data_IF_458678620378
#
_entry.id   IF_458678620378
#
_cell.length_a   1.000
_cell.length_b   1.000
_cell.length_c   1.000
_cell.angle_alpha   90.00
_cell.angle_beta   90.00
_cell.angle_gamma   90.00
#
_symmetry.space_group_name_H-M   'P 1'
#
loop_
_entity.id
_entity.type
_entity.pdbx_description
1 polymer ?
#
# COMPACT_ATOMS: atom_id res chain seq x y z
N UNK A 1 -35.33 -11.29 -34.71
CA UNK A 1 -33.89 -12.20 -34.27
C UNK A 1 -32.63 -11.67 -34.92
N UNK A 2 -32.87 -10.76 -35.77
CA UNK A 2 -31.57 -10.08 -36.46
C UNK A 2 -30.64 -8.81 -36.06
N UNK A 3 -31.43 -8.12 -35.63
CA UNK A 3 -31.56 -6.64 -35.12
C UNK A 3 -30.68 -6.94 -33.90
N UNK A 4 -30.68 -7.52 -33.01
CA UNK A 4 -30.08 -7.76 -31.43
C UNK A 4 -28.62 -8.14 -31.86
N UNK A 5 -28.09 -8.84 -32.81
CA UNK A 5 -26.62 -9.30 -32.91
C UNK A 5 -25.55 -7.59 -33.70
N UNK A 6 -26.06 -6.73 -34.17
CA UNK A 6 -25.31 -5.55 -34.24
C UNK A 6 -25.34 -4.85 -33.14
N UNK A 7 -26.36 -4.70 -32.55
CA UNK A 7 -25.95 -3.76 -30.99
C UNK A 7 -24.81 -4.01 -30.10
N UNK A 8 -24.73 -5.47 -29.95
CA UNK A 8 -23.62 -5.83 -29.22
C UNK A 8 -22.39 -6.11 -29.85
N UNK A 9 -22.31 -6.07 -30.87
CA UNK A 9 -20.72 -5.34 -31.77
C UNK A 9 -20.63 -4.00 -31.65
N UNK A 10 -21.13 -3.16 -31.94
CA UNK A 10 -21.48 -1.66 -31.94
C UNK A 10 -20.90 -1.12 -29.89
N UNK A 11 -21.52 -1.71 -29.07
CA UNK A 11 -20.92 -2.01 -27.59
C UNK A 11 -19.54 -2.46 -27.21
N UNK A 12 -19.32 -3.50 -28.03
CA UNK A 12 -17.90 -3.97 -28.01
C UNK A 12 -16.98 -3.45 -28.40
N UNK A 13 -17.33 -2.26 -29.58
CA UNK A 13 -16.16 -1.29 -30.45
C UNK A 13 -16.23 -0.48 -29.80
N UNK A 14 -16.91 -0.03 -29.26
CA UNK A 14 -17.47 1.11 -28.29
C UNK A 14 -16.04 1.23 -27.06
N UNK A 15 -16.98 0.14 -26.08
CA UNK A 15 -15.57 -0.60 -24.95
C UNK A 15 -14.51 -0.56 -25.41
N UNK A 16 -14.09 -1.22 -26.75
CA UNK A 16 -12.54 -1.28 -26.88
C UNK A 16 -11.85 0.10 -27.42
N UNK A 17 -13.02 0.74 -27.48
CA UNK A 17 -12.41 2.60 -28.08
C UNK A 17 -11.72 3.41 -26.94
N UNK A 18 -12.35 3.30 -25.69
CA UNK A 18 -12.40 4.02 -24.41
C UNK A 18 -11.43 3.40 -23.90
N UNK A 19 -10.41 2.72 -24.12
CA UNK A 19 -9.47 2.14 -23.10
C UNK A 19 -8.30 2.36 -24.17
N UNK A 20 -7.84 2.84 -25.29
CA UNK A 20 -6.58 2.91 -25.86
C UNK A 20 -6.38 4.50 -25.55
N UNK A 21 -6.91 5.33 -24.55
CA UNK A 21 -5.99 6.68 -24.49
C UNK A 21 -4.33 6.20 -23.77
N UNK A 22 -3.53 5.43 -24.96
CA UNK A 22 -2.55 5.34 -24.76
C UNK A 22 -1.87 6.33 -24.98
N UNK A 23 -1.46 7.14 -23.27
CA UNK A 23 -0.58 8.55 -23.17
C UNK A 23 0.71 8.36 -24.19
N UNK A 24 0.59 8.92 -25.15
CA UNK A 24 1.96 8.82 -26.20
C UNK A 24 3.27 9.25 -24.65
N UNK A 25 3.96 7.88 -24.81
CA UNK A 25 5.54 8.22 -24.00
C UNK A 25 6.00 9.59 -24.98
N UNK A 26 6.60 10.18 -23.83
CA UNK A 26 7.49 11.11 -24.71
C UNK A 26 9.00 10.62 -25.26
N UNK A 27 9.54 10.84 -26.05
CA UNK A 27 10.86 9.80 -26.31
C UNK A 27 11.85 10.91 -26.03
N UNK A 28 12.86 10.26 -25.39
CA UNK A 28 13.72 11.40 -25.30
C UNK A 28 14.92 10.38 -25.03
N UNK A 29 16.14 11.70 -25.27
CA UNK A 29 17.24 11.06 -25.77
C UNK A 29 18.52 11.14 -24.00
N UNK A 30 19.75 10.77 -24.19
CA UNK A 30 21.00 11.00 -23.40
C UNK A 30 20.87 12.65 -23.60
N UNK A 31 21.34 13.37 -22.42
CA UNK A 31 21.64 14.46 -22.67
C UNK A 31 20.27 15.63 -22.11
N UNK A 32 18.72 14.59 -22.35
CA UNK A 32 17.78 15.23 -22.15
C UNK A 32 17.72 15.63 -20.60
N UNK A 33 16.99 16.95 -20.48
CA UNK A 33 16.54 16.84 -18.73
C UNK A 33 15.16 16.90 -18.09
N UNK A 34 14.93 15.97 -17.39
CA UNK A 34 13.87 15.23 -16.65
C UNK A 34 13.87 15.76 -15.52
N UNK A 35 12.21 15.96 -15.29
CA UNK A 35 11.67 15.84 -13.63
C UNK A 35 11.73 14.80 -13.25
N UNK A 36 12.36 14.33 -11.60
CA UNK A 36 11.98 12.98 -11.32
C UNK A 36 11.87 12.95 -10.03
N UNK A 37 11.24 12.39 -8.74
CA UNK A 37 11.41 12.04 -7.62
C UNK A 37 12.94 11.76 -6.76
N UNK A 38 13.51 12.38 -6.18
CA UNK A 38 14.94 12.39 -5.57
C UNK A 38 14.78 11.93 -3.98
N UNK A 39 14.98 11.27 -3.57
CA UNK A 39 14.85 11.05 -2.13
C UNK A 39 15.82 11.86 -0.98
N UNK A 40 14.80 12.85 -0.04
CA UNK A 40 15.76 13.17 0.49
C UNK A 40 16.17 12.77 2.39
N UNK A 41 14.98 12.26 3.04
CA UNK A 41 15.52 11.56 3.77
C UNK A 41 14.14 10.19 4.32
N UNK A 42 14.03 9.47 5.10
CA UNK A 42 13.21 8.11 5.36
C UNK A 42 12.88 8.80 6.74
N UNK A 43 11.37 9.01 7.28
CA UNK A 43 11.18 9.20 8.46
C UNK A 43 9.55 8.47 8.72
N UNK A 44 9.31 7.49 9.81
CA UNK A 44 8.69 6.44 9.64
C UNK A 44 8.37 5.54 8.37
N UNK A 45 9.67 5.24 8.08
CA UNK A 45 9.72 4.02 6.99
C UNK A 45 8.77 4.76 5.54
N UNK A 46 8.60 5.93 5.40
CA UNK A 46 7.87 7.08 4.42
C UNK A 46 9.19 7.45 4.07
N UNK A 47 9.09 7.54 2.62
CA UNK A 47 10.28 8.57 1.98
C UNK A 47 9.82 9.67 1.71
N UNK A 48 10.21 10.91 2.39
CA UNK A 48 10.58 11.48 2.10
C UNK A 48 11.24 12.60 0.35
N UNK A 49 10.93 12.53 0.19
CA UNK A 49 11.40 12.98 -1.42
C UNK A 49 11.18 14.50 -1.88
N UNK A 50 11.90 15.49 -2.67
CA UNK A 50 11.48 16.33 -3.47
C UNK A 50 11.61 15.84 -5.31
N UNK A 51 11.23 17.01 -5.85
CA UNK A 51 11.00 17.20 -7.02
C UNK A 51 12.30 17.88 -7.40
N UNK A 52 13.15 17.11 -8.52
CA UNK A 52 14.46 17.14 -9.33
C UNK A 52 15.15 17.40 -10.53
N UNK A 53 15.10 18.22 -11.39
CA UNK A 53 15.40 18.04 -12.84
C UNK A 53 17.44 17.30 -12.53
N UNK A 54 17.03 16.09 -14.02
CA UNK A 54 18.70 15.42 -14.02
C UNK A 54 18.80 15.57 -15.55
N UNK A 55 20.01 15.52 -15.74
CA UNK A 55 20.57 14.69 -17.04
C UNK A 55 20.18 13.80 -17.13
N UNK A 56 19.65 13.53 -18.27
CA UNK A 56 19.44 11.82 -18.47
C UNK A 56 21.08 11.13 -19.13
N UNK A 57 21.60 10.34 -18.58
CA UNK A 57 22.95 10.08 -18.89
C UNK A 57 23.20 8.75 -19.86
N UNK A 58 23.91 9.03 -20.97
CA UNK A 58 23.62 7.67 -21.95
C UNK A 58 24.14 6.46 -21.09
N UNK A 59 23.13 6.06 -20.46
CA UNK A 59 23.20 4.34 -20.06
C UNK A 59 24.01 3.45 -20.74
N UNK A 60 23.28 3.40 -21.77
CA UNK A 60 24.18 2.18 -23.11
C UNK A 60 25.05 1.99 -23.58
N UNK A 61 25.83 3.37 -23.44
CA UNK A 61 27.21 3.65 -23.82
C UNK A 61 27.70 2.53 -22.63
N UNK A 62 27.58 2.78 -21.41
CA UNK A 62 28.83 2.80 -19.80
C UNK A 62 28.11 1.19 -19.67
N UNK A 63 26.75 0.50 -20.26
CA UNK A 63 26.87 -0.68 -20.55
C UNK A 63 27.93 -1.77 -21.20
N UNK A 64 28.12 -0.86 -22.64
CA UNK A 64 28.95 -1.44 -23.17
C UNK A 64 30.09 -1.35 -23.08
N UNK A 65 30.44 -0.63 -21.59
CA UNK A 65 32.16 -0.81 -20.90
C UNK A 65 32.60 -1.61 -20.21
N UNK A 66 32.95 -2.16 -20.23
CA UNK A 66 34.12 -3.73 -19.86
C UNK A 66 34.23 -3.12 -18.36
N UNK A 67 34.46 -2.03 -18.24
CA UNK A 67 35.40 -1.27 -16.74
C UNK A 67 34.18 -0.61 -16.00
N UNK A 68 32.85 -0.78 -16.30
CA UNK A 68 31.65 -0.59 -15.96
C UNK A 68 31.38 -1.18 -14.31
N UNK A 69 31.50 -0.84 -13.61
CA UNK A 69 30.96 -1.53 -12.35
C UNK A 69 29.99 -1.25 -11.38
N UNK A 70 28.44 -0.77 -11.83
CA UNK A 70 27.70 -0.05 -11.10
C UNK A 70 27.45 -0.66 -10.02
N UNK A 71 27.18 0.25 -8.84
CA UNK A 71 26.65 -0.37 -7.74
C UNK A 71 25.15 -1.11 -7.99
N UNK A 72 24.59 -2.32 -7.36
CA UNK A 72 23.36 -2.74 -7.58
C UNK A 72 22.77 -2.83 -6.20
N UNK A 73 21.36 -2.34 -5.86
CA UNK A 73 20.85 -2.72 -4.68
C UNK A 73 19.40 -3.74 -4.83
N UNK A 74 18.89 -4.01 -4.03
CA UNK A 74 17.88 -5.27 -3.81
C UNK A 74 17.40 -4.28 -2.75
N UNK A 75 16.10 -5.09 -2.06
CA UNK A 75 14.89 -4.86 -1.33
C UNK A 75 15.67 -4.35 -0.10
N UNK A 76 16.76 -5.06 0.48
CA UNK A 76 17.52 -5.11 1.85
C UNK A 76 18.31 -4.04 1.50
N UNK A 77 18.70 -3.50 0.67
CA UNK A 77 19.86 -2.38 0.91
C UNK A 77 19.69 -1.20 0.27
N UNK A 78 18.17 -0.70 -0.13
CA UNK A 78 17.76 -0.52 -1.13
C UNK A 78 17.46 1.21 0.06
N UNK A 79 17.94 1.12 0.90
CA UNK A 79 17.31 1.91 2.20
C UNK A 79 19.04 3.03 2.08
N UNK A 80 19.97 2.29 1.42
CA UNK A 80 21.50 3.13 1.49
C UNK A 80 21.33 3.91 0.14
N UNK A 81 20.72 4.14 -0.67
CA UNK A 81 20.28 5.50 -1.32
C UNK A 81 18.60 6.02 -1.08
N UNK A 82 18.29 6.03 0.29
CA UNK A 82 17.14 6.88 0.63
C UNK A 82 15.89 6.22 0.03
N UNK A 83 15.94 5.23 -0.41
CA UNK A 83 14.67 4.50 -0.81
C UNK A 83 13.98 3.36 0.19
N UNK A 84 13.12 2.85 0.40
CA UNK A 84 12.46 2.04 1.44
C UNK A 84 11.52 0.66 0.54
N UNK A 85 11.94 -0.54 0.69
CA UNK A 85 11.63 -1.82 0.03
C UNK A 85 10.09 -1.33 -0.50
N UNK A 86 9.37 -0.75 0.13
CA UNK A 86 7.64 -0.14 -0.01
C UNK A 86 7.72 0.65 -0.97
N UNK A 87 8.49 1.81 -0.83
CA UNK A 87 8.38 2.79 -1.95
C UNK A 87 8.86 2.22 -3.14
N UNK A 88 9.79 1.36 -3.78
CA UNK A 88 10.10 0.83 -5.00
C UNK A 88 9.20 -0.13 -5.19
N UNK A 89 8.36 -0.57 -4.58
CA UNK A 89 7.34 -2.22 -4.76
C UNK A 89 6.93 -2.17 -6.17
N UNK A 90 6.40 -0.75 -6.98
CA UNK A 90 5.83 -1.00 -8.02
C UNK A 90 6.79 -0.80 -9.01
N UNK A 91 8.56 -1.12 -8.52
CA UNK A 91 9.43 -1.94 -9.71
C UNK A 91 9.17 -3.31 -10.00
N UNK A 92 8.29 -3.83 -10.65
CA UNK A 92 7.65 -5.58 -10.33
C UNK A 92 8.98 -6.14 -11.58
N UNK A 93 9.02 -7.48 -11.45
CA UNK A 93 9.64 -7.78 -12.96
C UNK A 93 9.15 -7.82 -14.49
N UNK A 94 7.79 -7.85 -14.48
CA UNK A 94 6.94 -7.71 -15.44
C UNK A 94 6.86 -5.84 -15.84
N UNK A 95 7.06 -4.75 -15.06
CA UNK A 95 7.00 -3.55 -15.45
C UNK A 95 7.18 -2.77 -14.18
N UNK A 96 6.40 -1.64 -14.64
CA UNK A 96 6.18 -0.74 -13.86
C UNK A 96 4.12 -1.22 -13.32
N UNK A 97 4.41 -1.46 -11.66
CA UNK A 97 2.92 -1.30 -11.09
C UNK A 97 2.83 0.03 -10.87
N UNK A 98 1.62 0.94 -11.44
CA UNK A 98 1.65 2.09 -11.06
C UNK A 98 0.87 2.59 -9.70
N UNK A 99 0.34 1.74 -9.24
CA UNK A 99 -0.67 1.88 -7.53
C UNK A 99 0.29 1.69 -7.30
N UNK A 100 1.40 0.89 -6.61
CA UNK A 100 2.29 0.39 -5.99
C UNK A 100 3.34 1.48 -5.90
N UNK A 101 3.83 1.88 -6.97
CA UNK A 101 5.44 3.06 -7.59
C UNK A 101 4.81 4.45 -6.67
N UNK A 102 6.14 4.33 -5.60
CA UNK A 102 5.93 5.49 -4.54
C UNK A 102 4.86 5.39 -3.69
N UNK A 103 4.47 4.10 -3.42
CA UNK A 103 3.43 3.58 -2.50
C UNK A 103 4.50 3.87 -1.06
N UNK A 104 4.18 5.00 0.11
CA UNK A 104 5.14 5.61 0.81
C UNK A 104 5.85 6.24 0.48
N UNK A 105 5.74 6.98 -0.19
CA UNK A 105 6.54 8.29 -0.68
C UNK A 105 5.60 9.69 -0.17
N UNK A 106 6.28 10.55 0.36
CA UNK A 106 5.82 11.97 0.66
C UNK A 106 6.89 13.04 -0.58
N UNK A 107 6.17 13.77 -0.90
CA UNK A 107 6.85 14.80 -1.66
C UNK A 107 6.56 16.45 -0.98
N UNK A 108 7.68 17.17 -0.70
CA UNK A 108 7.86 18.13 -0.15
C UNK A 108 7.47 19.19 -1.08
N UNK A 109 8.08 19.37 -2.53
CA UNK A 109 7.80 20.25 -3.63
C UNK A 109 7.64 19.89 -4.78
N UNK A 110 6.77 18.87 -4.81
CA UNK A 110 6.21 18.04 -5.98
C UNK A 110 4.82 19.40 -6.44
N UNK A 111 4.38 19.72 -7.93
CA UNK A 111 3.28 20.24 -8.40
C UNK A 111 2.24 19.22 -7.59
N UNK A 112 2.10 17.60 -8.00
CA UNK A 112 2.08 16.78 -7.37
C UNK A 112 2.28 15.53 -7.66
N UNK A 113 2.16 14.48 -6.90
CA UNK A 113 2.49 13.15 -7.10
C UNK A 113 1.97 12.47 -8.46
N UNK A 114 1.15 12.77 -8.34
CA UNK A 114 -0.08 11.99 -9.59
C UNK A 114 0.74 12.78 -10.72
N UNK A 115 1.08 13.93 -10.82
CA UNK A 115 1.95 14.49 -12.03
C UNK A 115 3.34 13.76 -12.29
N UNK A 116 3.88 13.50 -11.40
CA UNK A 116 5.09 12.75 -11.55
C UNK A 116 4.85 11.65 -12.19
N UNK A 117 3.46 10.80 -11.31
CA UNK A 117 3.37 9.10 -12.23
C UNK A 117 2.59 9.38 -13.11
N UNK A 118 2.62 10.80 -13.47
CA UNK A 118 1.71 10.50 -15.04
C UNK A 118 2.78 10.30 -15.92
N UNK A 119 3.95 10.94 -15.37
CA UNK A 119 5.31 11.17 -16.24
C UNK A 119 5.65 10.03 -16.83
N UNK A 120 5.54 10.21 -18.16
CA UNK A 120 6.06 8.08 -18.60
C UNK A 120 7.23 9.19 -20.21
N UNK A 121 8.56 8.25 -19.82
CA UNK A 121 9.39 8.65 -20.86
C UNK A 121 9.75 7.55 -21.79
N UNK A 122 9.95 7.10 -22.64
CA UNK A 122 10.44 6.45 -23.74
C UNK A 122 11.96 6.92 -23.65
N UNK A 123 13.34 5.93 -22.96
CA UNK A 123 14.52 6.57 -23.41
C UNK A 123 14.46 5.40 -24.57
N UNK A 124 15.22 6.12 -25.67
CA UNK A 124 15.46 5.42 -27.15
C UNK A 124 16.51 4.23 -26.88
N UNK A 125 15.70 2.73 -27.51
CA UNK A 125 16.74 1.75 -27.04
C UNK A 125 17.53 1.30 -25.79
N UNK A 126 16.85 1.69 -24.44
CA UNK A 126 16.83 1.36 -23.65
C UNK A 126 15.62 1.06 -23.01
N UNK A 127 14.52 1.72 -22.79
CA UNK A 127 12.79 1.47 -21.99
C UNK A 127 12.44 2.34 -21.70
N UNK A 128 11.34 2.53 -21.32
CA UNK A 128 10.46 2.76 -20.42
C UNK A 128 11.00 3.91 -19.08
N UNK A 129 11.10 4.89 -18.84
CA UNK A 129 11.31 5.63 -17.53
C UNK A 129 9.97 6.26 -16.77
N UNK A 130 9.69 6.28 -15.35
CA UNK A 130 8.96 6.65 -14.62
C UNK A 130 9.49 7.49 -13.05
N UNK A 131 9.63 8.92 -13.10
CA UNK A 131 9.64 8.89 -11.80
C UNK A 131 11.50 8.76 -11.00
N UNK A 132 11.78 8.96 -12.52
CA UNK A 132 13.67 8.54 -12.22
C UNK A 132 14.18 6.99 -12.52
N UNK A 133 13.01 6.27 -11.88
CA UNK A 133 13.62 5.16 -12.70
C UNK A 133 13.44 4.77 -13.95
N UNK A 134 14.32 3.98 -14.66
CA UNK A 134 14.49 3.43 -16.02
C UNK A 134 14.37 2.11 -16.06
N UNK A 135 13.32 1.20 -16.36
CA UNK A 135 13.11 -0.31 -16.66
C UNK A 135 14.40 -0.37 -18.39
N UNK A 136 14.95 -1.35 -18.22
CA UNK A 136 15.93 -1.69 -19.07
C UNK A 136 14.77 -2.53 -19.90
N UNK A 137 14.21 -2.53 -21.14
CA UNK A 137 13.46 -3.28 -22.10
C UNK A 137 12.77 -3.56 -21.27
N UNK A 138 12.41 -5.08 -21.49
CA UNK A 138 11.67 -5.85 -20.87
C UNK A 138 11.99 -6.72 -19.83
N UNK A 139 13.17 -6.19 -18.81
CA UNK A 139 13.70 -6.98 -17.85
C UNK A 139 13.33 -6.44 -16.81
N UNK A 140 13.54 -7.10 -15.64
CA UNK A 140 13.36 -6.53 -14.31
C UNK A 140 14.45 -5.67 -13.66
N UNK A 141 15.58 -5.64 -14.53
CA UNK A 141 16.05 -4.91 -14.34
C UNK A 141 16.29 -3.02 -14.18
N UNK A 142 16.44 -2.06 -13.24
CA UNK A 142 16.29 -0.80 -13.03
C UNK A 142 16.60 -0.02 -12.94
N UNK A 143 17.22 1.30 -13.83
CA UNK A 143 18.18 2.31 -13.76
C UNK A 143 17.70 3.38 -12.92
N UNK A 144 18.29 4.12 -11.68
CA UNK A 144 18.33 5.20 -10.87
C UNK A 144 18.87 6.26 -11.98
N UNK A 145 18.09 7.38 -12.35
CA UNK A 145 18.94 8.65 -13.06
C UNK A 145 19.38 9.26 -12.22
N UNK A 146 19.20 9.37 -10.76
CA UNK A 146 19.44 10.27 -9.48
C UNK A 146 20.77 9.36 -8.92
N UNK A 147 20.89 8.34 -8.50
CA UNK A 147 21.57 7.70 -7.38
C UNK A 147 22.62 7.02 -8.57
N UNK A 148 22.53 7.19 -10.18
CA UNK A 148 23.06 6.42 -11.28
C UNK A 148 23.12 4.56 -10.49
N UNK A 149 22.81 4.45 -10.34
CA UNK A 149 22.59 3.29 -9.70
C UNK A 149 21.56 2.06 -10.47
N UNK A 150 22.14 0.63 -10.19
CA UNK A 150 20.83 -0.24 -10.28
C UNK A 150 20.11 -0.85 -9.08
N UNK A 151 18.92 -1.26 -9.64
CA UNK A 151 18.08 -2.09 -8.79
C UNK A 151 17.41 -3.62 -9.15
N UNK A 152 17.60 -4.67 -8.80
CA UNK A 152 17.90 -6.00 -8.70
C UNK A 152 18.51 -6.40 -9.86
N UNK A 153 19.13 -6.11 -10.44
CA UNK A 153 20.22 -6.23 -11.65
C UNK A 153 20.60 -5.59 -12.47
N UNK A 154 22.16 -5.92 -13.12
CA UNK A 154 22.78 -5.15 -14.33
C UNK A 154 22.01 -6.34 -15.69
N UNK A 155 21.56 -5.78 -16.41
CA UNK A 155 21.30 -6.06 -17.82
C UNK A 155 22.56 -6.93 -18.45
N UNK A 156 22.53 -7.69 -19.15
CA UNK A 156 23.79 -7.79 -19.67
C UNK A 156 23.15 -7.40 -21.54
N UNK A 157 24.27 -7.03 -21.82
CA UNK A 157 23.70 -6.52 -23.59
C UNK A 157 25.13 -7.47 -23.98
N UNK A 158 23.94 -8.16 -25.37
CA UNK A 158 24.86 -9.38 -26.41
C UNK A 158 25.76 -10.56 -25.88
N UNK A 159 25.21 -10.78 -24.48
CA UNK A 159 26.04 -12.07 -23.91
C UNK A 159 27.15 -11.78 -23.17
N UNK A 160 27.85 -10.29 -23.22
CA UNK A 160 28.62 -9.60 -22.11
C UNK A 160 27.57 -9.27 -21.04
N UNK A 161 28.16 -9.67 -19.80
CA UNK A 161 27.48 -9.04 -18.27
C UNK A 161 28.23 -8.46 -17.63
N UNK A 162 28.10 -7.16 -17.38
CA UNK A 162 29.15 -6.46 -16.53
C UNK A 162 28.87 -7.19 -15.46
N UNK A 163 30.71 -7.25 -14.56
CA UNK A 163 30.69 -7.92 -13.52
C UNK A 163 30.06 -7.09 -12.68
N UNK A 164 29.36 -7.54 -11.44
CA UNK A 164 28.65 -6.89 -10.83
C UNK A 164 29.44 -6.94 -9.23
N UNK A 165 29.72 -5.48 -8.84
CA UNK A 165 30.43 -5.81 -7.52
C UNK A 165 29.40 -5.55 -6.52
N UNK A 166 29.26 -7.30 -5.73
CA UNK A 166 28.01 -7.16 -5.13
C UNK A 166 28.46 -6.03 -3.75
N UNK A 167 27.70 -5.65 -3.28
CA UNK A 167 27.89 -4.20 -1.85
C UNK A 167 27.80 -5.64 -0.83
N UNK A 168 28.05 -6.28 -0.50
CA UNK A 168 28.36 -6.97 0.57
C UNK A 168 28.91 -5.90 1.79
N UNK A 169 28.26 -4.90 2.07
CA UNK A 169 28.53 -4.20 3.35
C UNK A 169 28.19 -4.47 4.61
N UNK A 170 29.92 -5.62 4.99
CA UNK A 170 29.28 -6.19 6.68
C UNK A 170 29.51 -5.23 7.36
N UNK A 171 28.15 -5.04 7.97
CA UNK A 171 27.96 -4.00 9.35
C UNK A 171 29.07 -4.80 10.42
N UNK A 172 30.79 -4.05 10.30
CA UNK A 172 31.01 -4.68 11.40
C UNK A 172 30.57 -3.88 12.46
N UNK A 173 29.86 -4.90 13.73
CA UNK A 173 29.17 -3.83 14.95
C UNK A 173 30.12 -3.44 15.85
N UNK A 174 30.20 -1.89 15.51
CA UNK A 174 30.95 -0.98 16.18
C UNK A 174 30.02 -0.92 17.42
N UNK A 175 31.10 -1.55 18.05
CA UNK A 175 30.97 -1.93 19.98
C UNK A 175 30.75 -0.60 20.10
N UNK A 176 29.68 0.67 21.21
CA UNK A 176 29.52 1.22 21.36
C UNK A 176 29.96 0.88 23.21
N UNK A 177 31.27 1.46 23.32
CA UNK A 177 31.69 1.09 24.92
C UNK A 177 30.67 1.98 25.39
N UNK A 178 29.30 1.47 26.10
CA UNK A 178 28.43 2.31 27.11
C UNK A 178 29.20 2.08 28.54
N UNK A 179 30.11 3.14 29.09
CA UNK A 179 30.24 3.74 30.13
C UNK A 179 28.89 2.89 31.35
N UNK A 180 29.03 1.89 32.16
CA UNK A 180 28.14 1.73 33.65
C UNK A 180 28.20 2.40 34.39
N UNK A 181 26.80 3.36 34.32
CA UNK A 181 26.75 3.82 35.87
C UNK A 181 26.37 2.49 37.37
N UNK A 182 27.23 2.88 38.38
CA UNK A 182 27.35 2.10 39.36
C UNK A 182 26.32 2.16 40.12
N UNK A 183 25.07 1.82 40.87
CA UNK A 183 24.42 2.17 40.93
C UNK A 183 24.07 0.57 42.45
N UNK A 184 24.08 1.38 43.81
CA UNK A 184 24.00 0.44 44.79
C UNK A 184 22.89 -0.04 45.48
N UNK A 185 22.82 -1.18 45.59
CA UNK A 185 21.77 -1.85 45.88
C UNK A 185 21.61 -2.14 47.42
N UNK A 186 20.15 -1.75 47.96
CA UNK A 186 19.82 -1.83 49.08
C UNK A 186 18.27 -2.96 49.35
N UNK A 187 18.79 -3.81 50.00
CA UNK A 187 18.12 -4.94 50.19
C UNK A 187 17.19 -4.58 51.55
N UNK A 188 15.72 -4.84 51.20
CA UNK A 188 14.63 -4.50 52.01
C UNK A 188 13.44 -6.17 52.03
N UNK A 189 13.74 -6.65 52.83
CA UNK A 189 12.60 -8.00 52.65
C UNK A 189 11.40 -7.64 53.76
N UNK A 190 9.67 -7.75 52.54
CA UNK A 190 9.28 -8.32 53.57
C UNK A 190 8.29 -9.45 53.01
N UNK A 191 7.90 -10.68 53.50
CA UNK A 191 7.10 -11.47 53.31
C UNK A 191 5.63 -11.26 53.91
N UNK A 192 4.83 -11.66 52.63
CA UNK A 192 3.04 -12.03 53.09
C UNK A 192 3.02 -13.15 52.34
N UNK A 193 2.67 -14.48 52.72
CA UNK A 193 1.36 -15.29 52.18
C UNK A 193 -0.05 -14.96 52.01
N UNK A 194 -0.87 -15.36 50.54
CA UNK A 194 -1.51 -14.92 51.29
C UNK A 194 -2.63 -16.41 49.78
N UNK A 195 -3.41 -17.50 50.81
CA UNK A 195 -4.33 -18.22 49.62
C UNK A 195 -5.30 -17.86 48.81
N UNK A 196 -5.90 -18.95 48.07
CA UNK A 196 -7.23 -19.06 47.79
C UNK A 196 -7.74 -17.94 47.19
N UNK A 197 -8.97 -18.25 46.34
CA UNK A 197 -9.79 -19.29 46.03
C UNK A 197 -9.77 -19.20 44.15
N UNK A 198 -10.09 -20.29 43.26
CA UNK A 198 -10.81 -20.34 42.32
C UNK A 198 -12.26 -20.26 42.37
N UNK A 199 -12.85 -19.33 41.34
CA UNK A 199 -14.46 -19.49 41.17
C UNK A 199 -14.54 -20.52 40.18
N UNK A 200 -15.54 -21.02 40.24
CA UNK A 200 -16.15 -21.80 38.92
C UNK A 200 -17.39 -21.12 38.49
N UNK A 201 -17.62 -20.51 37.28
CA UNK A 201 -18.56 -19.68 36.81
C UNK A 201 -19.00 -21.08 35.51
N UNK A 202 -20.69 -21.24 36.12
CA UNK A 202 -21.32 -21.98 35.06
C UNK A 202 -22.40 -20.77 34.08
N UNK A 203 -22.19 -20.55 32.82
CA UNK A 203 -22.84 -20.21 32.16
C UNK A 203 -24.05 -20.79 31.26
N UNK A 204 -24.96 -20.47 31.80
CA UNK A 204 -26.27 -20.76 30.84
C UNK A 204 -26.69 -19.94 30.04
N UNK A 205 -26.48 -20.04 28.81
CA UNK A 205 -26.97 -19.26 27.80
C UNK A 205 -28.50 -19.81 27.45
N UNK A 206 -29.28 -18.42 27.34
CA UNK A 206 -30.21 -18.05 26.82
C UNK A 206 -30.22 -17.52 25.46
N UNK A 207 -30.74 -18.18 24.65
CA UNK A 207 -31.16 -17.78 22.86
C UNK A 207 -31.41 -16.38 23.07
N UNK A 208 -31.16 -15.50 22.58
CA UNK A 208 -31.65 -13.69 22.38
C UNK A 208 -32.22 -14.14 20.40
N UNK A 209 -33.95 -13.81 20.04
CA UNK A 209 -34.02 -13.43 19.42
C UNK A 209 -33.98 -12.55 18.88
N UNK A 210 -33.11 -11.80 17.42
CA UNK A 210 -33.01 -10.52 16.91
C UNK A 210 -34.18 -9.58 16.62
N UNK A 211 -34.77 -8.97 17.15
CA UNK A 211 -35.79 -8.18 16.15
C UNK A 211 -35.24 -7.37 15.88
N UNK A 212 -35.47 -7.29 14.29
CA UNK A 212 -34.92 -6.23 13.60
C UNK A 212 -35.66 -4.43 14.25
N UNK A 213 -35.51 -3.36 14.63
CA UNK A 213 -35.69 -2.79 15.03
C UNK A 213 -35.00 -1.04 13.95
N UNK A 214 -35.90 -1.44 12.97
CA UNK A 214 -35.42 0.06 11.98
C UNK A 214 -35.58 1.60 12.86
N UNK A 215 -34.66 1.86 13.14
CA UNK A 215 -34.80 3.00 13.94
C UNK A 215 -34.01 4.16 13.21
N UNK A 216 -34.96 4.97 12.20
CA UNK A 216 -34.56 6.03 11.87
C UNK A 216 -34.02 7.40 12.15
N UNK A 217 -33.45 7.08 12.61
CA UNK A 217 -32.66 8.64 13.34
C UNK A 217 -31.88 9.20 12.04
N UNK A 218 -31.69 10.98 11.97
CA UNK A 218 -31.64 11.69 11.09
C UNK A 218 -30.53 11.76 11.66
N UNK A 219 -29.20 11.21 10.73
CA UNK A 219 -28.04 11.19 10.68
C UNK A 219 -27.52 12.61 10.16
N UNK A 220 -27.11 13.53 11.00
CA UNK A 220 -26.46 14.71 10.39
C UNK A 220 -24.94 14.67 10.25
N UNK A 221 -24.37 14.15 9.13
CA UNK A 221 -23.17 13.87 8.69
C UNK A 221 -22.56 15.39 8.99
N UNK A 222 -21.66 15.36 9.82
CA UNK A 222 -20.42 16.72 9.59
C UNK A 222 -19.36 16.36 8.61
N UNK A 223 -20.24 16.84 7.54
CA UNK A 223 -19.88 17.01 6.08
C UNK A 223 -18.14 17.64 5.95
N UNK A 224 -17.31 17.70 6.00
CA UNK A 224 -15.53 18.17 4.90
C UNK A 224 -16.38 19.13 4.27
N UNK A 225 -17.01 20.68 4.53
CA UNK A 225 -17.34 21.54 3.83
C UNK A 225 -16.73 21.06 2.07
N UNK A 226 -17.86 20.98 1.47
CA UNK A 226 -17.71 20.43 -0.12
C UNK A 226 -17.47 19.19 -1.07
N UNK A 227 -17.13 18.36 0.07
CA UNK A 227 -17.59 16.55 -0.68
C UNK A 227 -19.07 16.47 -0.95
N UNK A 228 -18.95 15.76 -1.94
CA UNK A 228 -20.34 15.35 -2.54
C UNK A 228 -20.15 13.70 -1.78
N UNK A 229 -20.38 13.38 -1.09
CA UNK A 229 -20.77 11.61 -1.09
C UNK A 229 -22.56 11.38 -0.76
N UNK A 230 -22.51 10.12 -2.02
CA UNK A 230 -24.18 10.00 -1.85
C UNK A 230 -24.19 8.80 -0.93
N UNK A 231 -25.73 8.45 -0.71
CA UNK A 231 -25.79 7.60 0.12
C UNK A 231 -26.19 6.41 -0.09
N UNK A 232 -25.71 6.05 -1.62
CA UNK A 232 -26.13 4.86 -2.64
C UNK A 232 -25.04 4.69 -3.56
N UNK A 233 -25.27 3.12 -4.00
CA UNK A 233 -24.78 3.43 -5.40
C UNK A 233 -22.87 3.06 -5.29
N UNK A 234 -22.26 2.80 -3.47
CA UNK A 234 -21.34 2.17 -3.38
C UNK A 234 -20.86 0.97 -3.68
N UNK A 235 -19.90 0.05 -4.10
CA UNK A 235 -19.49 -1.27 -3.96
C UNK A 235 -18.68 -1.60 -3.11
N UNK A 236 -19.25 -2.28 -1.95
CA UNK A 236 -18.24 -2.83 -1.12
C UNK A 236 -18.08 -4.50 -1.21
N UNK A 237 -16.65 -4.66 -0.93
CA UNK A 237 -16.17 -6.19 -0.50
C UNK A 237 -17.32 -7.08 0.25
N UNK A 238 -17.17 -8.36 -0.08
CA UNK A 238 -17.69 -9.21 0.91
C UNK A 238 -16.73 -10.20 1.51
N UNK A 239 -17.30 -11.04 2.26
CA UNK A 239 -16.49 -11.16 3.61
C UNK A 239 -16.66 -12.39 3.51
N UNK A 240 -15.61 -13.68 4.06
CA UNK A 240 -15.50 -15.20 4.26
C UNK A 240 -14.51 -15.19 5.37
N UNK A 241 -14.81 -16.28 6.39
CA UNK A 241 -13.54 -16.97 7.38
C UNK A 241 -13.61 -17.83 7.28
N UNK A 242 -12.24 -18.47 6.92
CA UNK A 242 -11.52 -19.56 6.51
C UNK A 242 -10.56 -19.68 6.92
N UNK A 243 -10.24 -21.02 7.99
CA UNK A 243 -9.03 -21.30 8.83
C UNK A 243 -8.57 -19.71 9.52
N UNK A 244 -9.40 -19.34 10.33
CA UNK A 244 -9.40 -18.28 11.36
C UNK A 244 -8.69 -16.77 9.98
N UNK A 245 -8.00 -16.90 9.04
CA UNK A 245 -8.32 -15.83 7.64
C UNK A 245 -9.62 -15.65 7.77
N UNK A 246 -9.30 -14.37 6.74
CA UNK A 246 -10.56 -13.33 6.26
C UNK A 246 -9.56 -13.20 4.61
N UNK A 247 -11.25 -13.99 3.91
CA UNK A 247 -11.09 -13.48 2.84
C UNK A 247 -12.04 -12.36 2.32
N UNK A 248 -11.19 -11.73 1.29
CA UNK A 248 -11.93 -10.33 0.56
C UNK A 248 -12.47 -10.88 -0.47
N UNK A 249 -13.83 -10.74 -1.05
CA UNK A 249 -14.46 -11.37 -2.22
C UNK A 249 -14.61 -9.85 -2.89
N UNK A 250 -14.80 -9.85 -3.98
CA UNK A 250 -14.56 -8.50 -5.01
C UNK A 250 -15.06 -8.75 -5.90
N UNK A 251 -16.68 -8.46 -6.30
CA UNK A 251 -17.20 -8.37 -7.90
C UNK A 251 -17.33 -7.39 -8.25
N UNK A 252 -16.06 -7.55 -9.27
CA UNK A 252 -16.65 -6.57 -10.33
C UNK A 252 -16.64 -6.60 -11.72
N UNK A 253 -17.73 -6.10 -12.43
CA UNK A 253 -18.52 -6.22 -13.23
C UNK A 253 -19.22 -7.78 -13.82
N UNK A 254 -19.42 -8.73 -12.47
CA UNK A 254 -19.75 -9.78 -12.74
C UNK A 254 -18.40 -10.92 -12.67
N UNK A 255 -17.46 -10.43 -12.20
CA UNK A 255 -16.22 -11.42 -11.93
C UNK A 255 -15.67 -11.34 -10.58
N UNK A 256 -15.76 -12.05 -10.11
CA UNK A 256 -15.56 -12.56 -8.50
C UNK A 256 -13.54 -12.80 -8.27
N UNK A 257 -13.64 -11.98 -7.39
CA UNK A 257 -11.84 -11.97 -6.85
C UNK A 257 -12.07 -12.70 -5.13
N UNK A 258 -11.25 -13.37 -4.99
CA UNK A 258 -11.00 -14.03 -3.46
C UNK A 258 -9.66 -13.58 -3.38
N UNK A 259 -9.09 -12.65 -2.17
CA UNK A 259 -7.90 -12.72 -1.64
C UNK A 259 -8.24 -12.91 -0.19
N UNK A 260 -6.94 -14.03 0.23
CA UNK A 260 -7.14 -14.50 1.54
C UNK A 260 -5.74 -14.41 2.73
N UNK A 261 -6.36 -13.97 3.88
CA UNK A 261 -4.99 -12.79 4.33
C UNK A 261 -5.25 -13.82 6.52
N UNK A 262 -4.34 -13.91 6.55
CA UNK A 262 -3.99 -14.37 7.77
C UNK A 262 -4.82 -13.41 8.79
N UNK A 263 -5.39 -13.53 9.66
CA UNK A 263 -5.68 -12.73 10.70
C UNK A 263 -5.64 -13.40 12.16
N UNK A 264 -5.58 -12.53 13.30
CA UNK A 264 -5.48 -12.71 14.54
C UNK A 264 -6.95 -12.56 14.92
N UNK A 265 -7.19 -13.87 16.02
CA UNK A 265 -8.10 -14.17 16.87
C UNK A 265 -8.61 -12.74 17.43
N UNK A 266 -7.78 -12.39 18.46
CA UNK A 266 -8.13 -10.73 19.10
C UNK A 266 -9.05 -10.23 17.76
N UNK A 267 -9.19 -10.07 16.48
CA UNK A 267 -9.58 -9.33 15.42
C UNK A 267 -10.96 -9.54 15.63
N UNK A 268 -12.17 -8.51 16.23
CA UNK A 268 -13.12 -8.90 16.59
C UNK A 268 -14.79 -7.66 15.32
N UNK A 269 -13.85 -6.89 14.83
CA UNK A 269 -13.95 -5.25 13.83
C UNK A 269 -13.26 -4.98 12.99
N UNK A 270 -12.93 -4.48 11.99
CA UNK A 270 -12.36 -3.87 11.48
C UNK A 270 -13.25 -2.65 10.16
N UNK A 271 -12.53 -1.83 9.42
CA UNK A 271 -13.21 -0.83 8.61
C UNK A 271 -13.19 -1.38 7.26
N UNK A 272 -14.14 -1.09 6.04
CA UNK A 272 -13.64 -1.58 5.41
C UNK A 272 -14.18 0.03 4.18
N UNK A 273 -13.51 0.35 2.99
CA UNK A 273 -14.23 1.16 1.90
C UNK A 273 -14.29 0.96 0.86
N UNK A 274 -15.53 1.56 0.11
CA UNK A 274 -16.11 1.22 -0.81
C UNK A 274 -14.74 0.93 -2.07
N UNK A 275 -14.91 -0.34 -3.18
CA UNK A 275 -13.83 -0.44 -4.43
C UNK A 275 -14.41 0.81 -5.36
N UNK A 276 -16.25 0.21 -5.73
CA UNK A 276 -16.25 1.51 -6.17
C UNK A 276 -17.17 2.51 -6.08
N UNK A 277 -17.64 3.38 -6.71
CA UNK A 277 -18.15 5.03 -6.18
C UNK A 277 -19.32 5.22 -7.58
N UNK A 278 -20.78 5.12 -7.19
CA UNK A 278 -20.70 6.28 -7.61
C UNK A 278 -20.84 7.12 -8.74
N UNK A 279 -21.57 7.88 -9.96
CA UNK A 279 -21.28 8.64 -10.56
C UNK A 279 -21.31 10.14 -10.06
N UNK A 280 -20.26 10.72 -10.02
CA UNK A 280 -20.48 12.40 -9.38
C UNK A 280 -20.06 11.99 -8.29
N UNK A 281 -19.70 10.65 -7.04
CA UNK A 281 -19.37 11.29 -5.94
C UNK A 281 -17.93 11.94 -5.97
N UNK A 282 -17.61 12.49 -5.09
CA UNK A 282 -16.59 13.74 -4.83
C UNK A 282 -15.73 12.88 -3.46
N UNK A 283 -16.47 11.93 -2.54
CA UNK A 283 -15.85 11.39 -1.24
C UNK A 283 -17.15 10.43 -1.66
N UNK A 284 -16.29 9.19 -0.15
CA UNK A 284 -17.22 8.02 -0.02
C UNK A 284 -17.23 7.73 1.24
N UNK A 285 -18.27 7.04 1.75
CA UNK A 285 -18.61 6.40 3.03
C UNK A 285 -18.12 4.90 3.35
N UNK A 286 -17.24 5.17 4.74
CA UNK A 286 -16.87 3.99 5.36
C UNK A 286 -18.13 3.00 6.25
N UNK A 287 -17.55 1.26 6.48
CA UNK A 287 -18.65 1.00 7.21
C UNK A 287 -17.29 -0.22 8.37
N UNK A 288 -18.57 -0.45 9.13
CA UNK A 288 -18.02 -0.91 9.95
C UNK A 288 -18.33 -2.74 9.70
N UNK A 289 -16.94 -3.86 9.53
CA UNK A 289 -17.68 -4.95 9.80
C UNK A 289 -17.32 -5.22 10.80
N UNK A 290 -17.76 -6.34 11.54
CA UNK A 290 -17.93 -6.98 12.96
C UNK A 290 -17.90 -8.38 12.72
N UNK A 291 -16.76 -9.39 13.16
CA UNK A 291 -16.18 -10.23 12.95
C UNK A 291 -17.23 -11.58 14.58
N UNK A 292 -18.09 -12.42 14.05
CA UNK A 292 -18.61 -13.34 14.79
C UNK A 292 -17.81 -14.98 14.55
N UNK A 293 -16.94 -15.66 15.47
CA UNK A 293 -16.12 -16.81 14.80
C UNK A 293 -16.91 -17.91 15.39
N UNK A 294 -17.85 -17.33 16.33
CA UNK A 294 -18.87 -18.56 17.36
C UNK A 294 -19.97 -18.77 16.34
N UNK A 295 -20.14 -17.77 15.34
CA UNK A 295 -22.01 -17.68 14.38
C UNK A 295 -22.21 -19.31 13.91
N UNK A 296 -23.00 -20.16 15.16
CA UNK A 296 -23.46 -20.97 14.46
C UNK A 296 -24.35 -21.39 13.17
N UNK A 297 -25.38 -20.09 13.14
CA UNK A 297 -25.88 -19.80 11.67
C UNK A 297 -25.68 -18.59 11.35
N UNK A 298 -25.61 -18.28 9.82
CA UNK A 298 -25.52 -16.97 9.62
C UNK A 298 -24.11 -16.44 9.11
N UNK A 299 -24.35 -15.46 8.75
CA UNK A 299 -23.04 -14.69 8.12
C UNK A 299 -21.70 -14.54 9.15
N UNK A 300 -20.59 -15.16 9.46
CA UNK A 300 -19.99 -14.77 10.66
C UNK A 300 -19.12 -13.43 9.77
N UNK A 301 -19.24 -12.67 9.03
CA UNK A 301 -18.78 -11.18 8.55
C UNK A 301 -20.16 -10.36 8.40
N UNK A 302 -20.56 -9.25 9.21
CA UNK A 302 -21.34 -8.62 9.06
C UNK A 302 -21.46 -7.14 9.01
N UNK A 303 -21.19 -6.70 7.39
CA UNK A 303 -20.46 -5.50 7.74
C UNK A 303 -21.82 -4.25 7.69
N UNK A 304 -21.96 -3.46 8.59
CA UNK A 304 -23.09 -2.13 8.15
C UNK A 304 -22.28 -0.40 8.13
N UNK A 305 -23.15 0.16 6.78
CA UNK A 305 -22.57 1.07 7.15
C UNK A 305 -22.27 1.87 8.66
N UNK A 306 -21.31 2.70 8.50
CA UNK A 306 -20.76 3.33 9.73
C UNK A 306 -21.89 4.49 10.37
N UNK A 307 -22.09 4.80 11.68
CA UNK A 307 -23.25 5.91 11.33
C UNK A 307 -22.28 7.15 11.83
N UNK A 308 -21.34 7.02 12.41
CA UNK A 308 -20.46 8.47 12.60
C UNK A 308 -19.47 8.36 11.51
N UNK A 309 -19.84 7.78 10.02
CA UNK A 309 -18.93 7.87 8.91
C UNK A 309 -18.72 9.53 8.73
N UNK A 310 -17.78 9.89 8.35
CA UNK A 310 -17.85 11.49 7.81
C UNK A 310 -17.64 11.00 6.21
N UNK A 311 -17.94 11.92 5.77
CA UNK A 311 -17.62 11.91 4.04
C UNK A 311 -15.90 12.15 4.20
N UNK A 312 -15.61 11.03 3.50
CA UNK A 312 -14.26 11.23 3.23
C UNK A 312 -13.79 11.39 1.57
N UNK A 313 -12.62 12.03 1.70
CA UNK A 313 -12.61 12.04 0.42
C UNK A 313 -11.67 10.87 -0.43
N UNK A 314 -12.06 10.55 -1.75
CA UNK A 314 -11.78 9.65 -2.82
C UNK A 314 -10.13 9.83 -3.22
N UNK A 315 -9.07 8.90 -2.82
CA UNK A 315 -8.07 9.05 -3.13
C UNK A 315 -6.78 8.25 -2.19
N UNK A 316 -5.65 8.65 -1.97
CA UNK A 316 -4.68 7.84 -0.78
C UNK A 316 -5.34 8.73 0.17
N UNK A 317 -5.89 7.65 1.30
CA UNK A 317 -6.48 7.85 2.13
C UNK A 317 -4.73 7.36 3.12
N UNK A 318 -5.48 8.05 4.48
CA UNK A 318 -4.75 7.80 5.74
C UNK A 318 -5.83 7.78 7.23
N UNK A 319 -6.52 6.45 6.67
CA UNK A 319 -8.03 5.89 7.44
C UNK A 319 -7.29 6.23 9.27
N UNK A 320 -5.83 5.75 9.31
CA UNK A 320 -5.36 5.50 10.58
C UNK A 320 -5.86 6.86 11.58
N UNK A 321 -5.56 8.00 10.85
CA UNK A 321 -5.96 8.86 12.02
C UNK A 321 -7.35 9.47 12.50
N UNK A 322 -8.32 8.66 11.72
CA UNK A 322 -9.94 8.76 11.81
C UNK A 322 -10.24 7.72 12.85
N UNK A 323 -9.46 6.61 12.41
CA UNK A 323 -10.07 5.18 13.58
C UNK A 323 -9.61 5.52 14.98
N UNK A 324 -11.03 4.46 15.63
CA UNK A 324 -10.45 4.18 17.12
C UNK A 324 -9.45 3.12 17.61
N UNK A 325 -8.81 3.36 18.94
CA UNK A 325 -7.70 2.69 19.36
C UNK A 325 -8.08 0.82 19.16
N UNK A 326 -9.37 0.74 18.89
CA UNK A 326 -9.58 -0.77 18.93
C UNK A 326 -9.97 -1.54 17.90
N UNK A 327 -10.44 -0.39 16.51
CA UNK A 327 -9.77 -0.63 15.33
C UNK A 327 -9.24 -0.90 14.26
N UNK A 328 -7.36 -1.28 14.67
CA UNK A 328 -6.75 -0.78 13.60
C UNK A 328 -6.27 -1.18 12.20
N UNK A 329 -7.26 -2.44 11.85
CA UNK A 329 -7.47 -2.78 10.79
C UNK A 329 -8.55 -2.18 9.99
N UNK A 330 -7.97 -2.27 8.70
CA UNK A 330 -8.70 -1.46 7.54
C UNK A 330 -9.04 -2.79 6.19
N UNK A 331 -9.84 -2.39 5.12
CA UNK A 331 -9.88 -2.61 4.15
C UNK A 331 -9.90 -1.68 2.87
N UNK A 332 -9.27 -1.86 2.39
CA UNK A 332 -9.11 -0.60 0.85
C UNK A 332 -8.56 -1.28 -0.41
N UNK A 333 -8.90 -1.12 -1.27
CA UNK A 333 -9.17 -2.04 -2.73
C UNK A 333 -8.52 -3.38 -2.55
N UNK A 334 -9.20 -3.86 -1.70
CA UNK A 334 -9.14 -5.05 -2.00
C UNK A 334 -8.21 -5.50 -0.89
N UNK A 335 -7.08 -5.15 -0.20
CA UNK A 335 -5.97 -5.24 0.94
C UNK A 335 -6.27 -5.66 2.05
N UNK A 336 -6.18 -6.14 2.53
CA UNK A 336 -6.44 -6.07 4.36
C UNK A 336 -4.78 -5.16 4.89
N UNK A 337 -5.36 -4.19 5.43
CA UNK A 337 -4.13 -2.55 6.17
C UNK A 337 -4.51 -2.60 7.38
N UNK A 338 -2.91 -2.82 8.11
CA UNK A 338 -2.67 -2.05 9.75
C UNK A 338 -2.45 -1.03 9.86
N UNK A 339 -3.17 -0.69 10.84
CA UNK A 339 -2.61 1.06 11.13
C UNK A 339 -1.56 0.79 12.23
N UNK A 340 -0.44 0.68 11.92
CA UNK A 340 0.78 0.87 12.87
C UNK A 340 0.64 2.24 13.56
N UNK A 341 0.84 2.63 15.08
CA UNK A 341 1.06 3.51 15.49
C UNK A 341 2.33 3.60 15.68
N UNK A 342 3.21 4.81 14.22
CA UNK A 342 4.66 4.72 14.28
C UNK A 342 5.43 5.51 15.81
N UNK A 343 4.82 5.33 16.58
CA UNK A 343 5.25 6.32 17.96
C UNK A 343 5.33 5.76 19.14
N UNK A 344 5.00 4.50 19.63
CA UNK A 344 5.42 4.03 20.75
C UNK A 344 6.56 2.68 20.60
N UNK A 345 7.67 3.59 20.75
CA UNK A 345 8.74 2.59 21.87
C UNK A 345 8.47 1.82 21.91
N UNK A 346 8.01 0.65 21.88
CA UNK A 346 8.49 -0.25 23.43
C UNK A 346 9.64 0.43 24.49
N UNK A 347 9.35 0.51 25.35
CA UNK A 347 9.95 1.24 26.45
C UNK A 347 10.10 -0.29 27.11
N UNK A 348 11.02 -1.02 26.18
CA UNK A 348 11.16 -2.01 26.95
C UNK A 348 11.78 -2.17 28.62
N UNK A 349 11.05 -2.98 29.84
CA UNK A 349 11.13 -3.10 31.10
C UNK A 349 12.34 -4.15 31.52
#
# INVERSE_FOLDING_TARGET
MYTFKTIYSLILALFFSVFSNHANAATISAGSIINIFAPVSISNGVVVGRQTSVSVPNILSSLSNPSYKPAVYTDATISKIGYTASSVRGLTTSGFNMLSLLSGCKCTNCLSLSSLLSSIFTLSSFGECRCGWCRYKNTGCYYNLYSKCWYRCVPCSGGNCPKTTTTTTTTRPTSTTTTKPSSTTTTTKPSSTTTTTKPTTTSTTTKPTSTTTTSTRPTSTTTTPGLICDDSGYSYNDYELIDNGICVIQDIGGSESQTCYELDESVTSFIDYPYEYPDGAEGMMRRVCTIDRDADEGDQVVCETDPDAECERIGPLNPCGSLNEETYIYVNDGNLCECTNPGEADDEE
#
